data_IF_589966267259
#
_entry.id   IF_589966267259
#
_cell.length_a   1.000
_cell.length_b   1.000
_cell.length_c   1.000
_cell.angle_alpha   90.00
_cell.angle_beta   90.00
_cell.angle_gamma   90.00
#
_symmetry.space_group_name_H-M   'P 1'
#
loop_
_entity.id
_entity.type
_entity.pdbx_description
1 polymer ?
#
# COMPACT_ATOMS: atom_id res chain seq x y z
N UNK A 1 5.00 -1.61 17.90
CA UNK A 1 5.32 -1.42 16.75
C UNK A 1 7.10 -1.72 16.30
N UNK A 2 7.19 -2.64 15.56
CA UNK A 2 8.57 -3.55 14.75
C UNK A 2 9.05 -2.26 13.70
N UNK A 3 10.97 -2.12 14.32
CA UNK A 3 11.22 -1.79 13.45
C UNK A 3 12.99 -2.63 12.85
N UNK A 4 13.33 -1.95 11.62
CA UNK A 4 13.96 -2.92 11.02
C UNK A 4 15.48 -2.04 10.95
N UNK A 5 16.47 -3.53 11.83
CA UNK A 5 18.43 -2.57 11.27
C UNK A 5 18.21 -2.78 9.53
N UNK A 6 19.17 -1.28 8.66
CA UNK A 6 19.54 -1.45 7.67
C UNK A 6 19.84 -2.43 6.73
N UNK A 7 21.12 -3.40 7.81
CA UNK A 7 21.34 -4.85 7.47
C UNK A 7 21.10 -5.83 7.78
N UNK A 8 19.36 -6.06 8.03
CA UNK A 8 18.37 -6.80 7.98
C UNK A 8 18.42 -7.66 7.12
N UNK A 9 18.14 -9.22 6.43
CA UNK A 9 18.06 -9.77 4.87
C UNK A 9 16.25 -9.77 5.17
N UNK A 10 16.10 -10.08 3.88
CA UNK A 10 14.33 -9.71 3.74
C UNK A 10 13.35 -10.86 4.04
N UNK A 11 14.50 -12.15 3.69
CA UNK A 11 14.21 -13.64 3.97
C UNK A 11 13.48 -14.01 5.36
N UNK A 12 13.45 -12.92 6.32
CA UNK A 12 12.63 -12.90 7.62
C UNK A 12 11.49 -13.02 7.84
N UNK A 13 10.43 -13.98 7.43
CA UNK A 13 9.07 -14.39 7.23
C UNK A 13 8.18 -13.95 8.38
N UNK A 14 8.99 -13.25 9.94
CA UNK A 14 8.48 -12.56 10.34
C UNK A 14 8.09 -11.27 10.11
N UNK A 15 8.42 -10.46 9.16
CA UNK A 15 8.48 -9.31 8.78
C UNK A 15 7.07 -8.92 7.87
N UNK A 16 7.07 -10.23 6.93
CA UNK A 16 5.73 -10.14 6.24
C UNK A 16 4.51 -11.03 6.31
N UNK A 17 4.73 -11.31 7.23
CA UNK A 17 3.10 -11.59 8.41
C UNK A 17 3.22 -10.67 9.15
N UNK A 18 4.00 -10.05 9.99
CA UNK A 18 3.36 -8.70 10.89
C UNK A 18 2.05 -7.94 10.88
N UNK A 19 1.77 -7.82 9.79
CA UNK A 19 0.14 -7.49 8.97
C UNK A 19 0.28 -5.84 8.79
N UNK A 20 1.89 -5.15 9.19
CA UNK A 20 2.60 -4.11 8.80
C UNK A 20 2.97 -3.28 7.83
N UNK A 21 2.02 -2.35 6.61
CA UNK A 21 2.27 -1.96 5.53
C UNK A 21 4.19 -0.97 5.74
N UNK A 22 4.00 -0.39 6.87
CA UNK A 22 5.51 0.13 7.01
C UNK A 22 6.08 0.31 7.70
N UNK A 23 7.78 -0.17 7.56
CA UNK A 23 8.49 -0.44 8.50
C UNK A 23 9.88 0.52 8.76
N UNK A 24 9.97 1.64 9.71
CA UNK A 24 11.02 2.19 10.03
C UNK A 24 12.08 1.38 10.14
N UNK A 25 13.14 1.65 8.97
CA UNK A 25 14.56 1.33 9.18
C UNK A 25 15.90 2.19 9.78
N UNK A 26 16.18 1.62 10.58
CA UNK A 26 17.31 2.31 11.46
C UNK A 26 19.15 2.28 11.55
N UNK A 27 20.27 2.24 11.68
CA UNK A 27 21.27 2.54 11.68
C UNK A 27 21.73 1.13 12.30
N UNK A 28 22.63 0.21 12.06
CA UNK A 28 23.09 -0.73 12.78
C UNK A 28 23.78 -0.23 14.17
N UNK A 29 23.21 -0.76 15.18
CA UNK A 29 23.83 -0.46 16.23
C UNK A 29 23.40 1.09 17.16
N UNK A 30 22.96 1.61 15.80
CA UNK A 30 22.09 2.84 16.62
C UNK A 30 20.50 2.73 16.55
N UNK A 31 19.36 2.33 17.56
CA UNK A 31 18.61 2.00 17.06
C UNK A 31 17.58 3.51 16.75
N UNK A 32 18.20 4.71 17.72
CA UNK A 32 17.42 6.02 17.69
C UNK A 32 17.76 6.48 16.15
N UNK A 33 18.86 6.42 15.44
CA UNK A 33 18.98 6.46 14.33
C UNK A 33 17.89 5.79 13.22
N UNK A 34 17.00 7.06 12.21
CA UNK A 34 16.64 6.34 11.89
C UNK A 34 16.39 6.97 10.31
N UNK A 35 16.79 5.90 9.09
CA UNK A 35 17.40 6.75 7.97
C UNK A 35 16.33 6.58 6.57
N UNK A 36 15.46 5.81 7.39
CA UNK A 36 13.68 6.13 6.64
C UNK A 36 12.77 4.68 6.45
N UNK A 37 11.80 4.58 5.79
CA UNK A 37 11.21 3.56 5.73
C UNK A 37 11.02 2.59 4.85
N UNK A 38 10.92 1.46 5.25
CA UNK A 38 10.76 0.50 4.66
C UNK A 38 9.40 -0.17 3.83
N UNK A 39 9.00 0.04 2.91
CA UNK A 39 7.32 -0.36 1.98
C UNK A 39 7.23 -1.89 1.82
N UNK A 40 6.18 -2.52 2.53
CA UNK A 40 6.13 -3.92 1.94
C UNK A 40 5.98 -4.00 0.94
N UNK A 41 5.41 -2.95 -0.08
CA UNK A 41 4.81 -3.22 -1.58
C UNK A 41 6.00 -3.22 -2.46
N UNK A 42 7.48 -2.69 -1.35
CA UNK A 42 8.31 -3.03 -2.65
C UNK A 42 8.63 -4.43 -2.91
N UNK A 43 8.76 -5.48 -1.31
CA UNK A 43 9.25 -6.42 -0.99
C UNK A 43 8.38 -7.64 -2.05
N UNK A 44 7.09 -7.46 -1.90
CA UNK A 44 6.17 -7.91 -3.38
C UNK A 44 6.64 -8.39 -4.23
N UNK A 45 7.79 -7.21 -5.24
CA UNK A 45 7.46 -7.40 -6.45
C UNK A 45 9.30 -8.45 -6.21
N UNK A 46 9.52 -8.32 -5.17
CA UNK A 46 10.93 -9.14 -4.98
C UNK A 46 11.30 -10.01 -5.03
N UNK A 47 12.20 -11.69 -5.40
CA UNK A 47 11.96 -12.47 -5.07
C UNK A 47 13.08 -12.72 -3.99
N UNK A 48 12.63 -13.35 -2.91
CA UNK A 48 12.85 -13.67 -1.81
C UNK A 48 14.55 -14.44 -1.83
N UNK A 49 14.56 -15.45 -3.03
CA UNK A 49 15.51 -16.45 -2.83
C UNK A 49 16.82 -15.62 -2.96
N UNK A 50 17.07 -14.25 -3.69
CA UNK A 50 18.20 -13.34 -3.24
C UNK A 50 18.56 -12.84 -1.80
N UNK A 51 18.00 -12.71 -0.64
CA UNK A 51 18.20 -12.55 0.63
C UNK A 51 19.38 -11.09 0.51
N UNK A 52 18.52 -10.02 -0.22
CA UNK A 52 18.79 -8.98 -0.09
C UNK A 52 19.19 -8.01 1.13
N UNK A 53 19.49 -7.29 1.78
CA UNK A 53 19.67 -6.68 2.83
C UNK A 53 18.79 -5.22 2.53
N UNK A 54 18.46 -4.99 3.95
CA UNK A 54 17.13 -3.83 3.57
C UNK A 54 17.85 -2.59 3.17
N UNK A 55 18.93 -2.58 3.19
CA UNK A 55 19.89 -1.47 2.54
C UNK A 55 19.90 -1.07 0.94
N UNK A 56 19.47 -2.34 0.41
CA UNK A 56 19.73 -2.74 -1.21
C UNK A 56 18.33 -2.19 -1.90
N UNK A 57 17.26 -2.00 -0.87
CA UNK A 57 15.82 -0.86 -1.18
C UNK A 57 16.42 0.32 -0.86
N UNK A 58 15.84 1.48 -1.82
CA UNK A 58 15.49 2.39 -2.07
C UNK A 58 14.21 2.73 -0.98
N UNK A 59 14.48 3.43 0.26
CA UNK A 59 13.68 3.70 1.32
C UNK A 59 13.14 5.09 0.94
N UNK A 60 11.87 4.94 1.70
CA UNK A 60 11.15 6.45 1.68
C UNK A 60 11.14 6.83 2.68
N UNK A 61 11.05 8.40 2.01
CA UNK A 61 10.96 9.19 3.64
C UNK A 61 9.97 9.02 5.22
N UNK A 62 10.75 9.32 5.95
CA UNK A 62 10.60 9.22 6.94
C UNK A 62 10.38 10.52 7.69
N UNK A 63 9.10 11.41 7.19
CA UNK A 63 9.73 12.93 8.13
C UNK A 63 9.83 12.60 9.62
N UNK A 64 10.59 13.70 10.31
CA UNK A 64 11.02 13.73 11.72
C UNK A 64 9.75 14.98 12.22
N UNK A 65 9.70 15.59 13.40
CA UNK A 65 9.15 16.56 13.99
C UNK A 65 9.69 16.48 15.77
N UNK A 66 9.71 17.89 16.11
CA UNK A 66 10.14 17.83 17.39
C UNK A 66 8.81 17.71 18.64
N UNK A 67 9.13 16.55 19.39
CA UNK A 67 7.99 16.55 20.59
C UNK A 67 7.39 17.48 21.06
N UNK A 68 7.53 19.02 20.79
CA UNK A 68 6.83 20.27 20.70
C UNK A 68 5.63 20.13 19.67
N UNK A 69 5.78 19.20 18.98
CA UNK A 69 4.39 19.46 17.45
C UNK A 69 2.95 19.10 18.55
N UNK A 70 2.15 19.73 17.51
CA UNK A 70 0.88 19.86 17.51
C UNK A 70 0.19 19.07 17.34
N UNK A 71 -0.86 18.42 17.77
CA UNK A 71 -1.63 17.24 16.80
C UNK A 71 -2.39 17.33 15.60
N UNK A 72 -2.59 18.69 15.47
CA UNK A 72 -3.45 19.78 14.25
C UNK A 72 -2.63 19.45 13.44
N UNK A 73 -0.96 20.08 13.61
CA UNK A 73 0.43 20.32 12.62
C UNK A 73 0.33 19.01 11.71
N UNK A 74 0.42 17.90 12.70
CA UNK A 74 0.73 16.82 12.33
C UNK A 74 -0.49 16.13 11.32
N UNK A 75 -1.31 16.31 11.72
CA UNK A 75 -2.68 16.03 11.17
C UNK A 75 -2.16 16.59 9.73
N UNK A 76 -2.17 18.34 9.80
CA UNK A 76 -2.38 19.03 8.48
C UNK A 76 -0.72 18.69 7.67
N UNK A 77 0.22 17.94 7.79
CA UNK A 77 1.41 17.01 7.76
C UNK A 77 0.67 15.62 7.07
N UNK A 78 0.29 14.84 7.41
CA UNK A 78 -0.62 13.47 7.19
C UNK A 78 -1.34 13.87 5.80
N UNK A 79 -2.41 14.93 5.62
CA UNK A 79 -3.32 15.51 4.74
C UNK A 79 -2.55 15.22 3.81
N UNK A 80 -1.71 15.79 3.48
CA UNK A 80 -0.78 15.96 2.33
C UNK A 80 -0.26 14.73 1.59
N UNK A 81 -0.71 13.54 1.91
CA UNK A 81 -0.57 12.33 1.70
C UNK A 81 0.33 11.70 1.33
N UNK A 82 1.63 12.54 1.30
CA UNK A 82 3.15 12.13 1.75
C UNK A 82 3.60 11.08 2.36
N UNK A 83 3.09 10.74 3.77
CA UNK A 83 3.71 10.00 4.60
C UNK A 83 2.36 9.09 5.66
N UNK A 84 2.64 8.60 6.52
CA UNK A 84 1.46 7.99 7.41
C UNK A 84 1.69 7.79 8.59
N UNK A 85 3.00 7.50 8.66
CA UNK A 85 4.09 7.82 9.74
C UNK A 85 5.36 8.80 9.97
N UNK A 86 5.16 9.01 10.97
CA UNK A 86 6.25 10.57 11.61
C UNK A 86 6.82 9.84 12.83
N UNK A 87 7.93 10.48 12.40
CA UNK A 87 9.22 10.14 13.33
C UNK A 87 9.07 11.33 14.44
N UNK A 88 9.18 11.45 16.08
CA UNK A 88 9.67 12.03 17.13
C UNK A 88 10.57 12.57 17.71
N UNK A 89 11.19 13.31 17.20
CA UNK A 89 12.59 13.29 17.18
C UNK A 89 13.45 14.34 18.42
N UNK A 90 14.35 14.46 19.57
CA UNK A 90 14.70 15.73 20.12
C UNK A 90 15.16 16.53 19.28
N UNK A 91 16.04 16.00 18.02
CA UNK A 91 16.67 16.67 17.19
C UNK A 91 16.66 16.25 15.13
N UNK A 92 15.44 16.54 15.27
CA UNK A 92 14.74 16.29 13.56
C UNK A 92 16.24 16.86 12.64
N UNK A 93 15.90 15.92 11.90
CA UNK A 93 17.05 15.99 10.68
C UNK A 93 18.24 15.92 11.01
N UNK A 94 18.78 15.30 12.24
CA UNK A 94 19.65 15.04 12.63
C UNK A 94 19.96 13.74 12.65
N UNK A 95 21.45 12.60 12.85
CA UNK A 95 21.16 11.36 12.97
C UNK A 95 21.42 11.36 14.34
N UNK A 96 20.02 10.56 15.16
CA UNK A 96 20.01 9.94 16.20
C UNK A 96 18.94 10.68 17.32
N UNK A 97 18.36 10.61 18.21
CA UNK A 97 17.53 11.71 19.24
C UNK A 97 16.20 11.34 18.59
N UNK A 98 16.04 9.73 18.38
CA UNK A 98 14.41 9.37 18.11
C UNK A 98 14.21 9.29 19.29
N UNK A 99 12.79 9.22 19.77
CA UNK A 99 12.09 9.01 20.89
C UNK A 99 11.09 8.25 20.54
N UNK A 100 10.37 8.07 19.32
CA UNK A 100 9.03 7.60 19.38
C UNK A 100 8.50 7.97 17.44
N UNK A 101 7.53 7.37 17.31
CA UNK A 101 6.74 6.79 15.92
C UNK A 101 5.56 6.88 16.63
N UNK A 102 4.34 8.48 15.55
CA UNK A 102 3.25 8.27 15.42
C UNK A 102 2.42 7.67 13.85
N UNK A 103 1.40 7.33 14.23
CA UNK A 103 0.52 7.30 12.89
C UNK A 103 -0.56 7.97 12.47
N UNK A 104 -1.12 8.40 11.43
CA UNK A 104 -2.16 8.94 11.78
C UNK A 104 -3.57 8.39 12.25
N UNK A 105 -3.40 7.24 12.40
CA UNK A 105 -4.25 6.48 13.49
C UNK A 105 -4.35 7.46 14.92
N UNK A 106 -3.16 7.20 15.19
CA UNK A 106 -2.80 8.04 16.73
C UNK A 106 -3.27 9.02 16.94
N UNK A 107 -2.99 10.07 16.12
CA UNK A 107 -3.35 11.14 15.73
C UNK A 107 -4.76 11.55 15.41
N UNK A 108 -5.80 10.66 15.23
CA UNK A 108 -7.35 11.16 14.66
C UNK A 108 -7.66 10.84 15.93
N UNK A 109 -7.27 9.67 16.60
CA UNK A 109 -7.46 9.15 18.26
C UNK A 109 -7.09 10.07 19.27
N UNK A 110 -6.50 11.30 19.16
CA UNK A 110 -6.14 11.75 20.17
C UNK A 110 -7.18 12.68 19.58
N UNK A 111 -7.77 13.63 18.32
CA UNK A 111 -8.44 14.72 18.07
C UNK A 111 -9.96 14.06 19.04
N UNK A 112 -10.31 12.73 18.43
CA UNK A 112 -11.38 12.65 18.57
C UNK A 112 -12.11 11.80 19.85
N UNK A 113 -10.74 11.86 21.04
CA UNK A 113 -11.17 11.11 22.07
C UNK A 113 -11.43 9.96 22.43
N UNK A 114 -11.50 8.87 21.03
CA UNK A 114 -12.14 7.58 20.84
C UNK A 114 -11.30 6.68 20.49
N UNK A 115 -11.33 5.38 20.77
CA UNK A 115 -10.24 4.73 19.99
C UNK A 115 -10.60 3.86 18.69
N UNK A 116 -9.85 3.92 17.43
CA UNK A 116 -10.06 3.53 16.33
C UNK A 116 -9.34 2.19 16.34
N UNK A 117 -10.51 1.27 16.17
CA UNK A 117 -10.22 -0.08 16.16
C UNK A 117 -9.94 -0.38 14.53
N UNK A 118 -8.66 -0.09 13.65
CA UNK A 118 -8.84 -0.87 12.95
C UNK A 118 -9.03 -2.15 12.10
N UNK A 119 -8.87 -2.29 10.55
CA UNK A 119 -9.45 -3.38 9.99
C UNK A 119 -8.45 -5.09 10.75
N UNK A 120 -7.35 -4.42 10.90
CA UNK A 120 -6.22 -5.61 11.16
C UNK A 120 -6.05 -5.44 12.77
N UNK A 121 -6.77 -4.97 13.96
CA UNK A 121 -6.49 -4.75 15.03
C UNK A 121 -6.74 -5.84 15.56
N UNK A 122 -5.94 -6.40 16.68
CA UNK A 122 -5.95 -7.40 17.67
C UNK A 122 -6.64 -7.02 18.72
N UNK A 123 -6.28 -5.85 19.12
CA UNK A 123 -6.85 -5.48 20.27
C UNK A 123 -7.87 -3.86 20.69
N UNK A 124 -8.04 -4.04 21.39
CA UNK A 124 -9.69 -3.04 21.51
C UNK A 124 -9.03 -1.77 22.73
N UNK A 125 -7.74 -1.80 22.48
CA UNK A 125 -7.33 -0.86 23.34
C UNK A 125 -5.47 -0.89 23.36
N UNK A 126 -4.56 -0.13 22.98
CA UNK A 126 -3.21 0.38 23.39
C UNK A 126 -3.00 0.05 24.11
N UNK A 127 -3.61 0.86 25.03
CA UNK A 127 -2.81 0.92 26.74
C UNK A 127 -3.15 -0.55 27.46
N UNK A 128 -4.55 -0.63 27.48
CA UNK A 128 -4.85 -1.86 28.68
C UNK A 128 -4.82 -3.41 27.69
N UNK A 129 -4.24 -3.49 25.84
CA UNK A 129 -4.49 -4.45 25.80
C UNK A 129 -5.51 -5.40 25.56
N UNK A 130 -7.00 -5.21 26.14
CA UNK A 130 -8.06 -5.52 26.07
C UNK A 130 -8.40 -6.52 24.25
N UNK A 131 -8.84 -7.70 24.09
CA UNK A 131 -8.74 -7.95 23.25
C UNK A 131 -10.26 -7.54 22.29
N UNK A 132 -10.12 -7.29 20.65
CA UNK A 132 -11.03 -6.79 19.91
C UNK A 132 -12.42 -7.42 19.88
N UNK A 133 -13.95 -6.64 20.55
CA UNK A 133 -14.85 -7.32 20.50
C UNK A 133 -15.67 -6.55 19.28
N UNK A 134 -15.69 -7.25 18.44
CA UNK A 134 -16.39 -6.10 17.05
C UNK A 134 -17.46 -6.48 17.43
N UNK A 135 -18.49 -5.19 17.72
CA UNK A 135 -19.47 -5.83 18.02
C UNK A 135 -20.43 -5.41 16.11
N UNK A 136 -21.16 -6.15 15.80
CA UNK A 136 -21.36 -6.51 14.56
C UNK A 136 -22.13 -5.41 14.03
N UNK A 137 -21.63 -4.73 13.60
CA UNK A 137 -21.35 -3.57 12.56
C UNK A 137 -23.26 -2.86 12.35
N UNK A 138 -24.05 -4.29 12.21
CA UNK A 138 -24.92 -3.81 11.52
C UNK A 138 -26.18 -2.92 12.60
N UNK A 139 -26.03 -2.53 13.84
CA UNK A 139 -26.65 -1.84 14.94
C UNK A 139 -25.79 -0.13 14.59
N UNK A 140 -25.12 -0.33 14.40
CA UNK A 140 -24.13 1.09 14.42
C UNK A 140 -24.07 1.72 12.48
N UNK A 141 -24.44 0.73 11.65
CA UNK A 141 -24.93 1.44 10.43
C UNK A 141 -25.97 1.10 10.00
N UNK A 142 -27.52 1.41 11.43
CA UNK A 142 -28.46 1.65 11.21
C UNK A 142 -28.65 3.27 10.48
N UNK A 143 -28.73 3.36 9.36
CA UNK A 143 -29.39 4.89 8.79
C UNK A 143 -27.90 5.01 7.63
N UNK A 144 -26.88 4.57 7.82
CA UNK A 144 -25.43 5.10 6.43
C UNK A 144 -26.22 4.36 5.22
N UNK A 145 -26.62 4.65 4.55
CA UNK A 145 -26.78 4.72 2.98
C UNK A 145 -25.46 5.03 2.01
N UNK A 146 -25.19 3.68 1.87
CA UNK A 146 -23.73 3.84 0.86
C UNK A 146 -24.43 4.31 -1.03
N UNK A 147 -24.70 5.66 -1.18
CA UNK A 147 -24.75 5.87 -2.60
C UNK A 147 -24.35 5.19 -3.48
N UNK A 148 -24.06 3.89 -4.05
CA UNK A 148 -23.10 3.68 -5.27
C UNK A 148 -23.82 4.80 -6.59
N UNK A 149 -22.59 5.39 -6.95
CA UNK A 149 -22.51 6.19 -8.50
C UNK A 149 -23.05 4.81 -9.73
N UNK A 150 -23.91 3.79 -9.83
CA UNK A 150 -24.22 3.28 -10.67
C UNK A 150 -24.35 4.31 -12.00
N UNK A 151 -22.86 3.76 -12.90
CA UNK A 151 -22.68 4.43 -14.01
C UNK A 151 -24.17 3.36 -14.94
N UNK A 152 -24.71 4.50 -15.62
CA UNK A 152 -26.12 3.72 -16.04
C UNK A 152 -25.21 2.49 -17.10
N UNK A 153 -25.48 0.85 -16.68
CA UNK A 153 -25.48 -0.08 -17.29
C UNK A 153 -26.43 -0.16 -18.30
N UNK A 154 -25.47 0.38 -19.47
CA UNK A 154 -26.06 0.01 -21.12
C UNK A 154 -26.37 -1.50 -20.83
N UNK A 155 -28.05 -1.13 -20.91
CA UNK A 155 -28.75 -2.66 -21.15
C UNK A 155 -28.77 -3.42 -22.39
N UNK A 156 -28.02 -4.74 -21.98
CA UNK A 156 -28.54 -5.67 -22.82
C UNK A 156 -28.23 -6.69 -22.23
N UNK A 157 -29.24 -6.94 -22.19
CA UNK A 157 -29.67 -8.75 -22.71
C UNK A 157 -29.54 -9.87 -21.21
N UNK A 158 -29.93 -10.43 -20.32
CA UNK A 158 -30.13 -11.54 -20.14
C UNK A 158 -28.74 -12.17 -19.57
N UNK A 159 -28.68 -12.71 -18.29
CA UNK A 159 -27.21 -13.64 -17.76
C UNK A 159 -28.10 -13.99 -16.58
N UNK A 160 -29.16 -14.85 -16.92
CA UNK A 160 -29.99 -15.69 -16.23
C UNK A 160 -28.82 -16.56 -15.43
N UNK A 161 -28.06 -16.90 -13.89
CA UNK A 161 -27.30 -18.11 -13.61
C UNK A 161 -27.85 -19.08 -13.43
N UNK A 162 -27.61 -20.41 -13.86
CA UNK A 162 -27.05 -21.65 -13.11
C UNK A 162 -26.68 -22.95 -14.24
N UNK A 163 -25.94 -23.49 -13.44
CA UNK A 163 -25.10 -24.67 -13.77
C UNK A 163 -25.78 -25.92 -14.50
N UNK A 164 -25.76 -26.36 -15.64
CA UNK A 164 -25.50 -28.12 -15.63
C UNK A 164 -26.32 -28.55 -17.23
N UNK A 165 -25.07 -29.43 -17.27
CA UNK A 165 -24.76 -30.07 -18.51
C UNK A 165 -24.94 -30.13 -19.92
N UNK A 166 -23.89 -31.13 -20.30
CA UNK A 166 -23.53 -31.38 -21.98
C UNK A 166 -23.82 -32.30 -22.17
N UNK A 167 -24.26 -32.66 -23.51
CA UNK A 167 -23.03 -33.53 -24.24
C UNK A 167 -22.56 -32.98 -26.02
N UNK A 168 -21.72 -32.97 -26.13
CA UNK A 168 -20.97 -33.91 -27.18
C UNK A 168 -21.12 -33.21 -28.89
N UNK A 169 -20.72 -33.86 -29.63
CA UNK A 169 -20.55 -33.88 -31.29
C UNK A 169 -21.12 -32.84 -31.59
N UNK A 170 -20.49 -32.42 -33.57
CA UNK A 170 -19.16 -32.62 -34.43
C UNK A 170 -19.37 -32.26 -35.18
N UNK A 171 -18.27 -32.26 -36.23
CA UNK A 171 -18.68 -31.66 -37.87
C UNK A 171 -18.13 -30.57 -38.30
N UNK A 172 -17.22 -30.08 -38.60
CA UNK A 172 -16.49 -29.66 -39.92
C UNK A 172 -17.17 -30.37 -40.93
N UNK A 173 -17.42 -29.45 -42.03
CA UNK A 173 -16.13 -28.21 -42.88
C UNK A 173 -16.81 -27.14 -44.00
N UNK A 174 -15.73 -26.84 -44.78
CA UNK A 174 -15.87 -25.81 -45.93
C UNK A 174 -17.02 -24.92 -46.23
N UNK A 175 -16.39 -23.62 -47.47
CA UNK A 175 -15.54 -23.30 -48.02
C UNK A 175 -15.39 -22.04 -47.73
N UNK A 176 -14.08 -21.09 -48.66
CA UNK A 176 -13.98 -19.97 -49.74
C UNK A 176 -14.83 -19.02 -49.42
N UNK A 177 -14.20 -17.90 -49.46
CA UNK A 177 -13.87 -16.89 -50.41
C UNK A 177 -12.62 -15.61 -50.02
N UNK A 178 -11.96 -15.25 -50.98
CA UNK A 178 -10.97 -13.87 -51.30
C UNK A 178 -11.50 -12.87 -50.65
N UNK A 179 -9.89 -11.78 -50.35
CA UNK A 179 -10.16 -10.80 -50.40
C UNK A 179 -9.21 -10.04 -50.65
N UNK A 180 -8.58 -9.47 -51.64
CA UNK A 180 -7.83 -8.80 -52.44
C UNK A 180 -7.80 -7.36 -51.78
N UNK A 181 -5.80 -7.29 -52.10
CA UNK A 181 -5.24 -6.05 -51.78
C UNK A 181 -6.10 -4.55 -52.03
N UNK A 182 -5.80 -3.77 -51.06
CA UNK A 182 -4.63 -2.32 -51.53
C UNK A 182 -4.28 -1.62 -50.30
N UNK A 183 -3.18 -1.59 -50.34
CA UNK A 183 -1.97 -0.46 -49.37
C UNK A 183 -2.34 1.18 -49.79
N UNK A 184 -2.24 2.18 -48.88
CA UNK A 184 -1.60 3.21 -49.24
C UNK A 184 -0.31 3.56 -48.71
N UNK A 185 0.99 3.81 -48.96
CA UNK A 185 2.01 4.15 -48.87
C UNK A 185 2.58 5.49 -48.74
N UNK A 186 3.16 5.50 -46.95
CA UNK A 186 3.66 6.59 -46.63
C UNK A 186 5.29 6.81 -46.49
N UNK A 187 5.91 7.47 -47.34
CA UNK A 187 7.53 7.80 -48.00
C UNK A 187 8.02 7.98 -46.51
N UNK A 188 9.69 7.72 -46.40
CA UNK A 188 10.62 7.80 -45.61
C UNK A 188 11.30 8.91 -45.70
N UNK A 189 11.45 9.88 -44.86
CA UNK A 189 12.81 10.77 -44.70
C UNK A 189 13.76 10.30 -43.47
N UNK A 190 15.15 10.53 -44.46
CA UNK A 190 16.14 9.83 -43.43
C UNK A 190 17.23 10.82 -43.12
N UNK A 191 17.93 11.16 -42.03
CA UNK A 191 19.66 11.90 -42.63
C UNK A 191 20.07 11.91 -40.82
N UNK A 192 20.73 11.18 -40.29
CA UNK A 192 22.19 11.12 -40.20
C UNK A 192 23.04 12.63 -39.90
N UNK A 193 23.32 12.52 -38.87
CA UNK A 193 24.41 13.24 -38.54
C UNK A 193 25.95 12.70 -38.93
N UNK A 194 26.87 14.02 -39.23
CA UNK A 194 28.82 12.64 -39.04
C UNK A 194 29.23 13.54 -38.02
N UNK A 195 30.30 13.10 -37.44
CA UNK A 195 31.25 13.19 -36.38
C UNK A 195 32.37 14.15 -37.30
N UNK A 196 32.37 15.45 -36.64
CA UNK A 196 33.94 15.22 -36.03
C UNK A 196 34.40 16.35 -34.89
#
# INVERSE_FOLDING_TARGET
MFQIPVTSLTNSSSSLSSGYSRFPVHEPGNPLSFQGLLLIKKLLVYDPARALPVSAFKLSILPEAHPSINCFQALDYFQTGRAHLLLISRTPGIAGGGIGLITLEDIIEEIISEEIVDETDRYEDNQSKRRAKRLTTAAMMRGIVERERSLPRISSVERTPLLRETPLMSCTPRSEYSYSTTLPHYGSLRSQSPKT
#
